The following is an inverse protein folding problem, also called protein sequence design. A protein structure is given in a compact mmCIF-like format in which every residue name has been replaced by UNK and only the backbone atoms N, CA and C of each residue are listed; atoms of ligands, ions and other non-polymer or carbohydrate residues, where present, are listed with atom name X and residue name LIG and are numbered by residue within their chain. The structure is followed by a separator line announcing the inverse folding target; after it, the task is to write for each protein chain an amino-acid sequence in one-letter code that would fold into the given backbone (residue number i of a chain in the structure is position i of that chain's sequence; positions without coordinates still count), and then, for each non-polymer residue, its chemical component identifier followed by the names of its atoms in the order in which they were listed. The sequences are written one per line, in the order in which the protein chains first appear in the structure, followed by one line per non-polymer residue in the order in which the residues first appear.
data_IF_445504639115
#
_entry.id   IF_445504639115
#
_cell.length_a   1.000
_cell.length_b   1.000
_cell.length_c   1.000
_cell.angle_alpha   90.00
_cell.angle_beta   90.00
_cell.angle_gamma   90.00
#
_symmetry.space_group_name_H-M   'P 1'
#
loop_
_entity.id
_entity.type
_entity.pdbx_description
1 polymer ?
#
# COMPACT_ATOMS: atom_id res chain seq x y z
N UNK A 1 -19.71 -7.85 2.14
CA UNK A 1 -19.05 -8.29 3.69
C UNK A 1 -17.46 -8.42 3.28
N UNK A 2 -16.74 -8.71 3.59
CA UNK A 2 -15.17 -9.35 4.26
C UNK A 2 -14.91 -10.22 5.23
N UNK A 3 -14.97 -11.45 4.49
CA UNK A 3 -14.14 -12.45 5.07
C UNK A 3 -13.06 -12.12 5.50
N UNK A 4 -12.95 -12.66 6.80
CA UNK A 4 -11.62 -12.37 8.13
C UNK A 4 -11.57 -13.59 8.24
N UNK A 5 -10.22 -14.27 8.14
CA UNK A 5 -9.86 -15.23 8.88
C UNK A 5 -8.85 -15.29 9.15
N UNK A 6 -8.94 -16.48 10.51
CA UNK A 6 -7.62 -16.32 11.39
C UNK A 6 -6.48 -17.73 11.61
N UNK A 7 -5.20 -17.38 11.05
CA UNK A 7 -3.86 -18.14 11.24
C UNK A 7 -3.36 -18.18 11.79
N UNK A 8 -3.92 -18.54 13.08
CA UNK A 8 -2.57 -19.02 14.16
C UNK A 8 -2.47 -17.44 14.59
N UNK A 9 -3.76 -16.58 15.32
CA UNK A 9 -3.61 -15.56 15.56
C UNK A 9 -3.18 -14.39 14.86
N UNK A 10 -2.89 -14.33 14.20
CA UNK A 10 -2.89 -13.68 12.34
C UNK A 10 -4.09 -13.29 11.85
N UNK A 11 -5.06 -12.59 12.14
CA UNK A 11 -6.30 -12.03 11.36
C UNK A 11 -5.87 -11.39 9.79
N UNK A 12 -6.66 -12.29 8.91
CA UNK A 12 -6.23 -11.53 7.49
C UNK A 12 -7.88 -11.03 6.90
N UNK A 13 -7.86 -9.82 6.11
CA UNK A 13 -9.12 -9.38 5.85
C UNK A 13 -8.54 -9.18 4.45
N UNK A 14 -9.47 -10.04 3.29
CA UNK A 14 -9.39 -9.53 1.39
C UNK A 14 -9.57 -8.29 1.64
N UNK A 15 -9.18 -7.45 0.88
CA UNK A 15 -9.47 -5.89 0.32
C UNK A 15 -9.38 -5.89 -1.13
N UNK A 16 -10.84 -5.65 -1.77
CA UNK A 16 -10.40 -5.45 -3.60
C UNK A 16 -9.45 -4.17 -3.82
N UNK A 17 -9.14 -4.62 -4.62
CA UNK A 17 -8.59 -3.33 -5.58
C UNK A 17 -8.62 -3.02 -6.36
N UNK A 18 -8.39 -2.18 -7.54
CA UNK A 18 -8.23 -1.81 -8.60
C UNK A 18 -7.12 -1.92 -9.56
N UNK A 19 -7.59 -2.97 -10.25
CA UNK A 19 -6.61 -3.32 -11.51
C UNK A 19 -7.24 -4.31 -12.32
N UNK A 20 -6.61 -4.57 -13.66
CA UNK A 20 -7.52 -4.67 -14.72
C UNK A 20 -7.83 -6.60 -14.69
N UNK A 21 -7.31 -7.06 -13.59
CA UNK A 21 -8.20 -8.12 -13.43
C UNK A 21 -8.37 -8.22 -11.63
N UNK A 22 -9.30 -9.12 -11.31
CA UNK A 22 -9.57 -9.62 -10.09
C UNK A 22 -9.01 -9.00 -9.28
N UNK A 23 -8.72 -8.50 -8.17
CA UNK A 23 -7.35 -8.25 -7.12
C UNK A 23 -7.41 -8.17 -5.74
N UNK A 24 -6.84 -8.73 -4.93
CA UNK A 24 -7.28 -8.41 -3.89
C UNK A 24 -5.76 -7.94 -2.96
N UNK A 25 -5.99 -7.05 -2.24
CA UNK A 25 -4.76 -6.77 -1.06
C UNK A 25 -5.14 -7.64 0.11
N UNK A 26 -4.73 -7.48 1.11
CA UNK A 26 -4.66 -7.60 2.49
C UNK A 26 -4.59 -6.85 3.76
N UNK A 27 -5.64 -6.91 4.46
CA UNK A 27 -4.87 -6.23 5.93
C UNK A 27 -4.74 -7.44 6.73
N UNK A 28 -3.57 -7.07 7.65
CA UNK A 28 -2.98 -8.41 8.11
C UNK A 28 -2.82 -7.95 9.87
N UNK A 29 -3.88 -8.59 11.03
CA UNK A 29 -3.89 -7.63 11.97
C UNK A 29 -3.76 -9.09 13.09
N UNK A 30 -2.82 -8.43 14.02
CA UNK A 30 -2.44 -8.98 15.12
C UNK A 30 -3.25 -8.05 16.15
N UNK A 31 -3.12 -8.93 17.38
CA UNK A 31 -3.84 -7.88 18.61
C UNK A 31 -3.29 -6.64 18.70
N UNK A 32 -1.81 -5.93 18.54
CA UNK A 32 -1.75 -4.65 18.74
C UNK A 32 -1.30 -4.05 17.55
N UNK A 33 -1.02 -5.07 16.39
CA UNK A 33 -0.70 -4.00 15.04
C UNK A 33 -1.37 -4.64 13.45
N UNK A 34 -1.56 -3.24 12.62
CA UNK A 34 -2.18 -3.71 11.35
C UNK A 34 -1.07 -3.29 10.23
N UNK A 35 -1.12 -4.22 9.16
CA UNK A 35 -0.23 -3.55 7.87
C UNK A 35 -1.17 -3.83 7.04
N UNK A 36 -1.36 -3.41 6.35
CA UNK A 36 -1.79 -3.16 4.78
C UNK A 36 -1.22 -3.67 3.62
N UNK A 37 -1.65 -4.72 2.85
CA UNK A 37 -0.86 -4.98 1.66
C UNK A 37 -1.34 -4.81 0.79
N UNK A 38 -1.55 -3.99 -0.08
CA UNK A 38 -1.97 -3.28 -1.15
C UNK A 38 -1.18 -2.99 -2.81
N UNK A 39 -1.38 -4.75 -3.15
CA UNK A 39 -0.62 -4.94 -4.56
C UNK A 39 -0.90 -5.76 -5.48
N UNK A 40 -1.78 -5.99 -6.50
CA UNK A 40 -1.04 -4.65 -7.78
C UNK A 40 -2.62 -3.79 -7.68
N UNK A 41 -2.42 -2.37 -7.53
CA UNK A 41 -3.46 -1.30 -7.31
C UNK A 41 -3.11 -0.42 -8.36
N UNK A 42 -4.41 0.63 -9.18
CA UNK A 42 -4.27 1.46 -9.44
C UNK A 42 -5.02 2.53 -7.95
N UNK A 43 -4.69 3.14 -7.63
CA UNK A 43 -5.30 4.06 -6.41
C UNK A 43 -6.37 2.81 -5.52
N UNK A 44 -7.38 3.09 -4.64
CA UNK A 44 -8.65 2.39 -4.23
C UNK A 44 -9.83 2.37 -4.56
N UNK A 45 -10.17 1.13 -4.21
CA UNK A 45 -12.08 1.45 -4.29
C UNK A 45 -12.42 2.05 -3.23
N UNK A 46 -13.14 2.89 -3.43
CA UNK A 46 -13.88 3.66 -1.95
C UNK A 46 -14.27 2.60 -0.92
N UNK A 47 -14.34 1.25 -1.33
CA UNK A 47 -15.05 0.19 -0.04
C UNK A 47 -13.73 0.16 0.63
N UNK A 48 -12.58 -0.22 -0.08
CA UNK A 48 -11.51 -0.59 0.72
C UNK A 48 -10.61 0.33 1.44
N UNK A 49 -10.89 1.92 0.84
CA UNK A 49 -10.65 2.92 1.38
C UNK A 49 -11.15 3.38 2.97
N UNK A 50 -12.21 2.52 2.85
CA UNK A 50 -13.57 3.45 4.02
C UNK A 50 -12.76 2.26 5.06
N UNK A 51 -12.43 0.85 4.86
CA UNK A 51 -12.67 -0.35 5.53
C UNK A 51 -10.89 0.10 6.39
N UNK A 52 -9.66 0.94 5.88
CA UNK A 52 -8.72 1.30 5.94
C UNK A 52 -9.23 2.70 6.98
N UNK A 53 -9.63 3.53 6.75
CA UNK A 53 -9.89 4.69 7.71
C UNK A 53 -10.57 4.17 9.27
N UNK A 54 -11.46 3.02 8.96
CA UNK A 54 -11.75 2.52 10.20
C UNK A 54 -11.01 1.56 10.90
N UNK A 55 -9.78 0.99 10.09
CA UNK A 55 -9.19 0.07 10.74
C UNK A 55 -7.52 0.48 10.20
N UNK A 56 -6.87 1.48 10.33
CA UNK A 56 -6.29 2.17 10.51
C UNK A 56 -4.58 1.56 10.35
N UNK A 57 -3.75 0.65 9.37
CA UNK A 57 -2.86 0.24 9.41
C UNK A 57 -1.84 1.22 9.80
N UNK A 58 -0.51 0.80 10.54
CA UNK A 58 0.44 1.40 11.03
C UNK A 58 1.89 1.20 9.63
N UNK A 59 1.32 0.04 8.96
CA UNK A 59 2.82 0.18 7.96
C UNK A 59 1.46 0.02 6.82
N UNK A 60 1.70 0.73 5.71
CA UNK A 60 1.03 0.25 4.18
C UNK A 60 2.05 -0.23 3.67
N UNK A 61 2.06 -1.37 3.00
CA UNK A 61 2.81 -1.70 1.58
C UNK A 61 2.21 -1.77 0.34
N UNK A 62 2.48 -0.91 -0.58
CA UNK A 62 1.36 -0.40 -1.73
C UNK A 62 2.11 -0.17 -2.96
N UNK A 63 1.66 -0.54 -3.82
CA UNK A 63 2.20 -0.49 -5.65
C UNK A 63 2.57 0.70 -5.27
N UNK A 64 3.50 1.16 -5.73
CA UNK A 64 3.93 2.32 -6.33
C UNK A 64 4.77 2.04 -7.46
N UNK A 65 4.14 1.60 -8.76
CA UNK A 65 5.37 1.52 -9.84
C UNK A 65 5.67 2.94 -10.84
N UNK A 66 4.98 4.18 -10.71
CA UNK A 66 5.70 5.28 -11.75
C UNK A 66 5.78 6.47 -10.70
N UNK A 67 7.26 6.98 -11.19
CA UNK A 67 7.17 8.55 -10.66
C UNK A 67 6.02 9.68 -11.08
N UNK A 68 6.15 10.70 -10.12
CA UNK A 68 4.89 11.44 -10.17
C UNK A 68 4.46 11.75 -11.63
N UNK A 69 3.24 11.62 -11.88
CA UNK A 69 2.39 11.48 -13.37
C UNK A 69 1.62 12.97 -13.19
N UNK A 70 1.58 13.28 -14.30
CA UNK A 70 0.26 14.63 -14.75
C UNK A 70 -0.98 13.91 -14.83
N UNK A 71 -0.90 12.59 -15.57
CA UNK A 71 -2.00 11.62 -16.22
C UNK A 71 -2.33 10.73 -14.83
N UNK A 72 -3.06 9.82 -14.47
CA UNK A 72 -3.44 8.97 -13.38
C UNK A 72 -2.91 7.82 -14.33
N UNK A 73 -2.68 6.75 -13.48
CA UNK A 73 -2.33 5.63 -14.54
C UNK A 73 -3.17 4.31 -14.05
N UNK A 74 -3.86 3.25 -14.80
CA UNK A 74 -4.43 2.60 -15.39
C UNK A 74 -4.42 0.89 -13.96
N UNK A 75 -2.94 0.47 -13.90
CA UNK A 75 -3.17 -0.71 -13.17
C UNK A 75 -1.94 -0.54 -12.12
N UNK A 76 -1.05 0.59 -12.23
CA UNK A 76 -0.31 0.89 -10.81
C UNK A 76 -0.29 2.61 -10.29
N UNK A 77 -0.22 2.76 -9.25
CA UNK A 77 0.00 3.67 -8.75
C UNK A 77 1.16 4.26 -9.03
N UNK A 78 0.98 6.08 -9.04
CA UNK A 78 1.96 6.67 -9.56
C UNK A 78 2.31 7.44 -8.06
N UNK A 79 3.71 8.10 -7.92
CA UNK A 79 3.62 8.81 -6.26
C UNK A 79 2.88 9.81 -5.95
N UNK A 80 2.37 10.38 -6.74
CA UNK A 80 1.23 11.60 -6.22
C UNK A 80 -0.06 10.83 -5.83
N UNK A 81 -0.32 9.60 -6.33
CA UNK A 81 -1.50 8.84 -5.97
C UNK A 81 -1.05 8.17 -4.82
N UNK A 82 -0.04 7.64 -4.13
CA UNK A 82 0.10 7.36 -2.95
C UNK A 82 0.23 8.38 -1.73
N UNK A 83 0.77 9.36 -2.06
CA UNK A 83 0.89 10.33 -1.33
C UNK A 83 -0.64 10.85 -0.87
N UNK A 84 -1.60 11.13 -2.16
CA UNK A 84 -2.51 11.59 -1.86
C UNK A 84 -3.23 10.71 -0.65
N UNK A 85 -3.46 9.21 -0.78
CA UNK A 85 -4.01 8.29 -0.59
C UNK A 85 -3.69 8.41 1.29
N UNK A 86 -2.32 8.34 1.53
CA UNK A 86 -1.65 8.68 2.34
C UNK A 86 -1.89 9.73 3.14
N UNK A 87 -2.39 10.57 2.66
CA UNK A 87 -2.93 12.42 3.39
C UNK A 87 -4.20 11.66 4.17
N UNK A 88 -5.05 10.81 3.39
CA UNK A 88 -5.93 10.24 4.20
C UNK A 88 -5.92 8.81 5.19
N UNK A 89 -5.00 8.46 4.83
CA UNK A 89 -5.27 6.73 5.65
C UNK A 89 -4.12 6.91 6.69
N UNK A 90 -3.21 7.50 6.73
CA UNK A 90 -1.84 8.75 7.41
C UNK A 90 -1.35 6.98 8.08
N UNK A 91 -1.51 6.42 7.35
CA UNK A 91 -0.15 5.07 7.79
C UNK A 91 1.26 6.05 8.23
N UNK A 92 2.02 5.43 9.86
CA UNK A 92 3.14 6.45 9.62
C UNK A 92 4.31 5.91 9.14
N UNK A 93 3.73 4.72 8.34
CA UNK A 93 5.24 4.24 7.61
C UNK A 93 4.75 3.71 6.33
N UNK A 94 4.83 4.19 5.08
CA UNK A 94 4.47 3.18 3.66
C UNK A 94 5.95 2.48 3.41
N UNK A 95 5.71 1.65 2.70
CA UNK A 95 6.59 0.96 2.22
C UNK A 95 5.83 0.69 0.24
N UNK A 96 6.73 1.47 -0.80
CA UNK A 96 6.25 0.89 -1.74
C UNK A 96 7.29 0.25 -2.17
N UNK A 97 6.36 -0.50 -3.50
CA UNK A 97 6.53 -1.93 -3.68
C UNK A 97 6.54 -1.70 -5.50
N UNK A 98 6.74 -2.71 -6.04
CA UNK A 98 6.56 -3.01 -7.23
C UNK A 98 7.23 -1.94 -8.41
N UNK A 99 7.95 -1.71 -7.95
CA UNK A 99 9.00 -0.24 -8.42
C UNK A 99 9.52 -0.16 -10.29
N UNK A 100 9.57 0.20 -11.58
CA UNK A 100 9.28 0.14 -11.96
C UNK A 100 10.90 0.88 -12.54
N UNK A 101 11.31 0.95 -14.20
CA UNK A 101 13.23 1.31 -14.04
C UNK A 101 12.96 2.85 -14.38
N UNK A 102 11.80 3.31 -14.25
CA UNK A 102 11.47 5.04 -15.09
C UNK A 102 11.33 5.23 -13.08
N UNK A 103 10.55 4.88 -12.40
CA UNK A 103 10.86 5.28 -10.98
C UNK A 103 11.93 5.15 -10.04
N UNK A 104 12.50 4.02 -10.47
CA UNK A 104 14.32 3.85 -9.56
C UNK A 104 14.90 4.92 -10.25
N UNK A 105 14.87 5.44 -11.50
CA UNK A 105 15.88 6.70 -12.18
C UNK A 105 15.29 7.57 -11.56
N UNK A 106 14.12 7.70 -11.42
CA UNK A 106 13.41 8.99 -10.50
C UNK A 106 13.94 9.41 -8.87
N UNK A 107 14.30 8.14 -8.20
CA UNK A 107 14.58 8.01 -7.13
C UNK A 107 16.04 8.16 -6.76
N UNK A 108 16.79 8.06 -8.22
CA UNK A 108 18.15 8.31 -7.90
C UNK A 108 18.54 9.86 -7.72
N UNK A 109 17.94 10.78 -8.39
CA UNK A 109 17.55 12.38 -8.02
C UNK A 109 17.14 12.94 -7.12
N UNK A 110 15.77 12.11 -6.72
CA UNK A 110 14.66 12.69 -5.75
C UNK A 110 14.40 12.14 -4.62
N UNK A 111 14.26 12.76 -3.20
CA UNK A 111 14.29 12.00 -1.95
C UNK A 111 12.71 11.70 -1.80
N UNK A 112 12.09 10.91 -0.94
CA UNK A 112 11.07 10.50 -0.68
C UNK A 112 11.09 10.88 0.99
N UNK A 113 9.43 11.81 0.73
CA UNK A 113 8.73 12.17 1.80
C UNK A 113 9.07 11.29 3.28
N UNK A 114 9.46 12.11 4.46
CA UNK A 114 9.61 11.17 5.57
C UNK A 114 8.64 10.60 6.04
N UNK A 115 8.69 9.08 6.17
CA UNK A 115 7.61 8.22 6.29
C UNK A 115 7.09 7.27 5.22
N UNK A 116 8.15 7.12 4.46
CA UNK A 116 8.24 6.61 2.93
C UNK A 116 9.24 5.98 2.40
N UNK A 117 9.43 4.32 1.98
CA UNK A 117 10.54 4.04 1.85
C UNK A 117 10.18 3.05 0.60
N UNK A 118 11.20 2.33 0.00
CA UNK A 118 10.85 1.60 -1.47
C UNK A 118 11.36 0.20 -0.37
N UNK A 119 10.71 -0.36 -0.66
CA UNK A 119 10.67 -1.95 0.06
C UNK A 119 12.03 -2.66 -1.08
N UNK A 120 12.60 -3.54 -0.32
CA UNK A 120 13.68 -4.15 -1.15
C UNK A 120 13.68 -5.79 -0.53
N UNK A 121 14.61 -6.37 -1.60
CA UNK A 121 14.53 -7.97 -1.01
C UNK A 121 15.01 -8.15 0.53
N UNK A 122 14.25 -9.37 0.92
CA UNK A 122 14.91 -9.22 2.58
C UNK A 122 14.46 -8.58 3.53
N UNK A 123 13.48 -7.24 3.00
CA UNK A 123 13.67 -6.32 3.69
C UNK A 123 12.36 -6.80 5.39
N UNK A 124 13.21 -6.42 6.59
CA UNK A 124 12.12 -6.54 8.02
C UNK A 124 11.80 -5.24 8.11
N UNK A 125 10.72 -5.67 8.91
CA UNK A 125 9.59 -4.35 9.20
C UNK A 125 9.13 -4.70 10.53
N UNK A 126 9.52 -4.37 11.60
CA UNK A 126 9.23 -4.55 13.05
C UNK A 126 7.98 -3.33 13.40
N UNK A 127 6.76 -4.30 13.68
CA UNK A 127 5.49 -4.08 14.20
C UNK A 127 5.07 -4.50 15.55
N UNK A 128 5.58 -3.41 16.54
CA UNK A 128 5.02 -3.49 17.48
C UNK A 128 3.40 -4.45 17.99
#
# INVERSE_FOLDING_TARGET
MLFRSDLQGLQVTPLPLNHSKLTFGYLLETAHSRVAWLSDTAGLPEKTLKFLLNNHPQVMVIDCSHPPRADAPRNHCDLNTVLALNQVIRSPQVILTHISHQFDAWLMENALPSGFEVGFDGMEIGVA
#
